data_IF_600631893037
#
_entry.id   IF_600631893037
#
_cell.length_a   1.000
_cell.length_b   1.000
_cell.length_c   1.000
_cell.angle_alpha   90.00
_cell.angle_beta   90.00
_cell.angle_gamma   90.00
#
_symmetry.space_group_name_H-M   'P 1'
#
loop_
_entity.id
_entity.type
_entity.pdbx_description
1 polymer ?
#
# COMPACT_ATOMS: atom_id res chain seq x y z
N UNK A 1 -8.07 -15.85 4.48
CA UNK A 1 -8.83 -15.76 5.49
C UNK A 1 -10.21 -15.32 5.43
N UNK A 2 -11.28 -16.08 5.90
CA UNK A 2 -12.70 -15.52 5.69
C UNK A 2 -12.70 -13.72 6.77
N UNK A 3 -12.98 -13.31 6.12
CA UNK A 3 -12.67 -11.63 7.17
C UNK A 3 -13.84 -11.41 8.11
N UNK A 4 -13.29 -10.47 9.12
CA UNK A 4 -13.63 -9.81 10.19
C UNK A 4 -14.34 -8.83 9.80
N UNK A 5 -15.71 -8.99 9.74
CA UNK A 5 -16.51 -7.82 9.41
C UNK A 5 -17.29 -6.90 10.53
N UNK A 6 -17.39 -5.30 11.00
CA UNK A 6 -17.89 -4.96 11.53
C UNK A 6 -19.62 -4.57 11.07
N UNK A 7 -20.48 -4.74 11.96
CA UNK A 7 -21.65 -4.19 11.72
C UNK A 7 -22.30 -3.09 12.06
N UNK A 8 -22.35 -2.13 11.80
CA UNK A 8 -22.85 -1.39 12.21
C UNK A 8 -23.98 -0.49 11.91
N UNK A 9 -25.23 -0.27 12.89
CA UNK A 9 -26.70 -0.04 11.99
C UNK A 9 -27.58 0.55 13.27
N UNK A 10 -28.69 1.09 12.90
CA UNK A 10 -29.50 1.17 13.73
C UNK A 10 -30.77 1.05 12.76
N UNK A 11 -32.22 0.64 13.18
CA UNK A 11 -33.24 0.19 12.64
C UNK A 11 -34.56 1.04 13.45
N UNK A 12 -34.13 1.81 14.34
CA UNK A 12 -34.54 2.25 15.93
C UNK A 12 -35.76 3.42 15.05
N UNK A 13 -36.95 3.28 15.00
CA UNK A 13 -38.20 4.47 14.53
C UNK A 13 -38.11 5.95 15.72
N UNK A 14 -37.72 5.76 16.60
CA UNK A 14 -37.87 6.82 17.66
C UNK A 14 -36.91 8.02 17.76
N UNK A 15 -35.44 7.12 16.91
CA UNK A 15 -34.64 8.13 16.62
C UNK A 15 -34.42 9.18 15.80
N UNK A 16 -33.79 10.68 16.05
CA UNK A 16 -33.89 11.74 14.92
C UNK A 16 -32.93 10.73 13.71
N UNK A 17 -33.13 10.50 12.58
CA UNK A 17 -32.74 10.59 11.55
C UNK A 17 -32.61 11.65 10.52
N UNK A 18 -30.99 12.32 10.27
CA UNK A 18 -30.98 13.32 8.92
C UNK A 18 -31.59 12.82 7.78
N UNK A 19 -31.10 11.37 7.32
CA UNK A 19 -31.90 10.55 6.21
C UNK A 19 -32.99 9.50 6.54
N UNK A 20 -34.32 9.85 6.22
CA UNK A 20 -35.47 8.86 6.71
C UNK A 20 -34.62 7.62 6.71
N UNK A 21 -35.39 7.06 7.52
CA UNK A 21 -35.14 5.38 8.09
C UNK A 21 -36.82 4.78 6.85
N UNK A 22 -36.21 4.22 5.89
CA UNK A 22 -37.33 3.57 5.10
C UNK A 22 -37.82 1.61 5.52
N UNK A 23 -38.95 1.61 5.85
CA UNK A 23 -38.71 0.05 6.01
C UNK A 23 -38.23 -0.65 7.24
N UNK A 24 -37.94 -0.20 8.30
CA UNK A 24 -37.72 -0.14 9.39
C UNK A 24 -37.61 -1.99 9.82
N UNK A 25 -38.93 -2.56 9.86
CA UNK A 25 -39.01 -3.82 9.75
C UNK A 25 -38.54 -4.84 9.29
N UNK A 26 -38.70 -4.14 8.17
CA UNK A 26 -37.73 -5.21 6.58
C UNK A 26 -36.41 -4.89 7.03
N UNK A 27 -35.74 -4.00 7.38
CA UNK A 27 -33.99 -3.88 7.68
C UNK A 27 -33.49 -4.49 8.54
N UNK A 28 -34.87 -5.11 9.78
CA UNK A 28 -34.62 -6.00 10.89
C UNK A 28 -34.47 -7.58 10.41
N UNK A 29 -35.13 -7.80 9.39
CA UNK A 29 -35.48 -9.08 8.09
C UNK A 29 -34.04 -8.80 7.52
N UNK A 30 -33.73 -8.32 6.86
CA UNK A 30 -32.23 -8.07 6.36
C UNK A 30 -31.11 -8.58 6.80
N UNK A 31 -31.06 -7.61 7.96
CA UNK A 31 -29.95 -8.08 9.05
C UNK A 31 -29.54 -9.17 9.55
N UNK A 32 -31.02 -10.57 9.61
CA UNK A 32 -30.92 -11.28 10.11
C UNK A 32 -30.48 -12.36 8.69
N UNK A 33 -31.20 -12.04 7.99
CA UNK A 33 -30.59 -12.75 6.55
C UNK A 33 -29.42 -12.21 6.14
N UNK A 34 -28.62 -11.39 5.99
CA UNK A 34 -27.23 -11.09 6.42
C UNK A 34 -26.49 -12.27 7.28
N UNK A 35 -26.71 -11.74 8.65
CA UNK A 35 -26.00 -12.82 9.88
C UNK A 35 -25.83 -13.77 9.08
N UNK A 36 -27.16 -14.58 8.51
CA UNK A 36 -27.08 -15.90 8.27
C UNK A 36 -25.85 -16.36 7.15
N UNK A 37 -25.89 -15.27 5.91
CA UNK A 37 -25.08 -15.32 4.94
C UNK A 37 -23.70 -15.48 5.39
N UNK A 38 -23.39 -14.46 6.21
CA UNK A 38 -21.74 -14.20 6.75
C UNK A 38 -21.32 -15.77 7.39
N UNK A 39 -22.26 -16.31 8.32
CA UNK A 39 -22.08 -17.74 9.02
C UNK A 39 -21.76 -18.66 7.93
N UNK A 40 -22.64 -18.81 7.10
CA UNK A 40 -22.29 -20.01 5.48
C UNK A 40 -20.97 -19.59 4.98
N UNK A 41 -20.01 -17.97 4.88
CA UNK A 41 -19.23 -17.90 4.11
C UNK A 41 -18.29 -17.66 5.30
N UNK A 42 -18.21 -18.22 6.60
CA UNK A 42 -17.18 -18.26 7.43
C UNK A 42 -16.48 -17.34 7.78
N UNK A 43 -17.00 -16.21 7.84
CA UNK A 43 -16.79 -14.58 8.07
C UNK A 43 -16.92 -14.39 9.42
N UNK A 44 -16.48 -13.63 10.57
CA UNK A 44 -15.87 -12.85 11.72
C UNK A 44 -16.60 -11.99 11.39
N UNK A 45 -18.04 -11.70 12.89
CA UNK A 45 -18.30 -10.38 13.05
C UNK A 45 -18.01 -9.98 14.36
N UNK A 46 -18.17 -8.83 14.21
CA UNK A 46 -17.97 -8.10 14.90
C UNK A 46 -18.90 -7.11 15.81
N UNK A 47 -19.31 -7.31 16.65
CA UNK A 47 -20.64 -6.31 17.24
C UNK A 47 -20.02 -5.96 18.79
N UNK A 48 -21.30 -4.33 18.58
CA UNK A 48 -21.32 -3.55 20.04
C UNK A 48 -22.20 -3.98 21.22
N UNK A 49 -23.51 -3.73 20.55
CA UNK A 49 -24.49 -4.08 21.28
C UNK A 49 -26.18 -4.88 21.22
N UNK A 50 -26.37 -5.61 21.97
CA UNK A 50 -27.60 -6.56 21.61
C UNK A 50 -28.72 -5.83 21.38
N UNK A 51 -29.19 -4.45 22.46
CA UNK A 51 -30.07 -3.82 22.46
C UNK A 51 -30.73 -3.73 21.34
N UNK A 52 -32.12 -3.83 21.12
CA UNK A 52 -33.09 -4.02 20.27
C UNK A 52 -33.25 -2.88 19.41
N UNK A 53 -32.46 -1.60 19.38
CA UNK A 53 -32.26 -0.27 18.81
C UNK A 53 -31.19 -0.52 17.55
N UNK A 54 -30.19 -1.36 17.78
CA UNK A 54 -29.25 -1.33 16.94
C UNK A 54 -29.57 -3.04 15.86
N UNK A 55 -28.99 -3.03 14.94
CA UNK A 55 -29.06 -4.11 13.83
C UNK A 55 -27.90 -5.13 14.03
N UNK A 56 -27.24 -5.28 15.42
CA UNK A 56 -26.34 -6.34 15.80
C UNK A 56 -27.17 -7.53 16.24
N UNK A 57 -27.66 -7.18 17.19
CA UNK A 57 -28.91 -8.01 17.60
C UNK A 57 -29.91 -9.11 16.30
N UNK A 58 -30.16 -8.51 15.43
CA UNK A 58 -30.76 -9.35 14.16
C UNK A 58 -30.15 -9.85 13.75
N UNK A 59 -28.40 -9.16 13.11
CA UNK A 59 -27.25 -10.21 12.46
C UNK A 59 -26.62 -11.38 13.25
N UNK A 60 -26.64 -11.05 14.79
CA UNK A 60 -26.17 -11.99 15.70
C UNK A 60 -27.37 -13.07 15.29
N UNK A 61 -28.14 -13.36 15.60
CA UNK A 61 -29.25 -14.10 15.39
C UNK A 61 -29.60 -14.99 14.16
N UNK A 62 -29.44 -14.16 12.97
CA UNK A 62 -29.51 -14.84 11.85
C UNK A 62 -27.95 -15.60 11.77
N UNK A 63 -26.77 -15.44 12.14
CA UNK A 63 -26.08 -15.87 12.47
C UNK A 63 -25.68 -16.85 12.96
N UNK A 64 -26.51 -17.10 14.19
CA UNK A 64 -26.53 -18.60 15.14
C UNK A 64 -27.81 -19.22 14.44
N UNK A 65 -28.68 -19.04 13.88
CA UNK A 65 -29.65 -19.42 13.28
C UNK A 65 -29.23 -20.45 11.99
N UNK A 66 -28.17 -20.31 11.22
CA UNK A 66 -28.07 -20.53 10.14
C UNK A 66 -27.15 -21.84 10.57
N UNK A 67 -27.14 -22.63 11.78
CA UNK A 67 -26.13 -23.27 12.17
C UNK A 67 -24.43 -24.01 11.64
N UNK A 68 -23.82 -22.59 11.18
CA UNK A 68 -22.76 -22.48 10.77
C UNK A 68 -21.75 -21.76 11.68
N UNK A 69 -22.04 -21.26 12.41
CA UNK A 69 -21.20 -20.56 13.35
C UNK A 69 -20.05 -21.29 13.49
N UNK A 70 -19.22 -20.56 13.99
CA UNK A 70 -17.43 -21.09 14.38
C UNK A 70 -17.68 -20.69 15.98
N UNK A 71 -16.37 -21.25 16.65
CA UNK A 71 -16.28 -21.07 17.98
C UNK A 71 -15.33 -19.49 17.60
N UNK A 72 -15.63 -19.03 19.01
CA UNK A 72 -14.69 -17.11 19.14
C UNK A 72 -15.52 -16.43 17.74
N UNK A 73 -16.34 -16.58 16.75
CA UNK A 73 -16.83 -16.15 15.35
C UNK A 73 -17.22 -14.85 15.69
N UNK A 74 -17.95 -14.39 16.62
CA UNK A 74 -18.75 -13.39 17.24
C UNK A 74 -17.93 -12.24 18.22
N UNK A 75 -17.32 -10.85 17.91
CA UNK A 75 -16.12 -10.26 18.34
C UNK A 75 -17.21 -9.75 19.11
N UNK A 76 -16.93 -9.25 20.54
CA UNK A 76 -17.97 -8.66 20.84
C UNK A 76 -17.48 -7.64 21.79
N UNK A 77 -17.41 -6.35 21.73
CA UNK A 77 -17.06 -5.35 21.79
C UNK A 77 -17.73 -4.21 22.59
N UNK A 78 -17.70 -4.64 23.98
CA UNK A 78 -18.31 -4.00 24.95
C UNK A 78 -17.68 -2.89 26.14
N UNK A 79 -17.57 -1.77 26.78
CA UNK A 79 -17.32 -1.64 27.92
C UNK A 79 -16.96 -2.30 29.71
N UNK A 80 -15.78 -2.47 29.82
CA UNK A 80 -15.74 -3.11 30.74
C UNK A 80 -16.70 -3.43 32.31
N UNK A 81 -17.22 -2.28 32.39
CA UNK A 81 -18.39 -2.11 33.04
C UNK A 81 -19.59 -2.30 32.94
N UNK A 82 -19.70 -2.63 31.80
CA UNK A 82 -21.28 -3.09 31.34
C UNK A 82 -21.55 -4.63 31.60
N UNK A 83 -22.41 -4.80 33.02
CA UNK A 83 -22.30 -6.22 33.29
C UNK A 83 -23.73 -7.08 32.42
N UNK A 84 -23.16 -8.53 32.00
CA UNK A 84 -24.06 -9.11 30.97
C UNK A 84 -23.17 -9.22 29.49
N UNK A 85 -23.51 -10.44 28.92
CA UNK A 85 -22.99 -10.68 27.60
C UNK A 85 -24.34 -9.61 26.87
N UNK A 86 -24.44 -8.61 26.07
CA UNK A 86 -25.12 -8.04 26.04
C UNK A 86 -26.19 -8.76 24.91
N UNK A 87 -25.97 -10.00 24.10
CA UNK A 87 -26.53 -10.47 23.24
C UNK A 87 -27.26 -11.71 24.13
N UNK A 88 -28.61 -11.80 24.45
CA UNK A 88 -29.12 -13.33 25.20
C UNK A 88 -29.02 -14.76 24.79
N UNK A 89 -28.21 -14.80 23.52
CA UNK A 89 -27.90 -15.88 22.89
C UNK A 89 -26.22 -16.08 23.34
N UNK A 90 -25.61 -15.47 23.77
CA UNK A 90 -24.64 -16.12 24.57
C UNK A 90 -24.39 -16.48 25.87
N UNK A 91 -25.74 -16.62 26.65
CA UNK A 91 -25.88 -17.27 27.90
C UNK A 91 -25.61 -19.15 26.69
N UNK A 92 -26.40 -18.75 26.05
CA UNK A 92 -26.44 -20.41 25.52
C UNK A 92 -26.09 -20.84 25.02
N UNK A 93 -24.62 -19.91 23.96
CA UNK A 93 -23.69 -20.47 23.10
C UNK A 93 -22.57 -19.87 23.75
N UNK A 94 -22.14 -19.67 24.68
CA UNK A 94 -20.80 -19.17 25.07
C UNK A 94 -19.44 -19.10 24.44
N UNK A 95 -19.51 -20.62 23.65
CA UNK A 95 -18.36 -21.06 22.80
C UNK A 95 -18.20 -20.37 21.38
N UNK A 96 -19.19 -19.61 21.71
CA UNK A 96 -19.47 -18.76 19.46
C UNK A 96 -18.75 -17.76 19.87
N UNK A 97 -19.24 -16.49 20.88
CA UNK A 97 -18.95 -15.43 21.74
C UNK A 97 -17.65 -15.52 21.81
N UNK A 98 -16.90 -14.11 21.44
CA UNK A 98 -15.34 -13.70 21.88
C UNK A 98 -15.33 -12.37 22.30
N UNK A 99 -15.65 -12.21 24.11
CA UNK A 99 -15.66 -11.19 24.42
C UNK A 99 -14.02 -10.33 24.17
N UNK A 100 -14.68 -9.13 24.04
CA UNK A 100 -13.22 -7.83 23.96
C UNK A 100 -13.73 -7.03 24.68
N UNK A 101 -13.67 -6.87 26.06
CA UNK A 101 -14.06 -5.83 27.34
C UNK A 101 -13.13 -4.05 26.43
N UNK A 102 -13.41 -3.42 26.59
CA UNK A 102 -12.59 -2.02 26.68
C UNK A 102 -12.61 -1.65 27.99
N UNK A 103 -11.35 -1.38 28.55
CA UNK A 103 -10.86 -0.55 29.36
C UNK A 103 -11.10 0.57 29.72
N UNK A 104 -11.44 1.12 28.51
CA UNK A 104 -12.11 2.92 28.25
C UNK A 104 -12.69 3.17 28.81
N UNK A 105 -13.08 4.57 29.69
CA UNK A 105 -14.69 4.94 29.96
C UNK A 105 -15.40 5.56 28.66
N UNK A 106 -14.73 6.00 27.63
CA UNK A 106 -15.24 6.24 26.38
C UNK A 106 -15.58 5.64 25.57
N UNK A 107 -16.70 4.84 25.15
CA UNK A 107 -17.29 3.86 24.63
C UNK A 107 -16.84 4.18 22.86
N UNK A 108 -16.85 5.20 22.78
CA UNK A 108 -16.62 6.02 21.28
C UNK A 108 -14.81 5.13 20.91
N UNK A 109 -14.03 5.30 21.72
CA UNK A 109 -13.06 5.53 21.14
C UNK A 109 -12.89 3.55 21.18
N UNK A 110 -13.54 2.93 21.67
CA UNK A 110 -13.05 1.31 21.81
C UNK A 110 -14.16 1.02 20.37
N UNK A 111 -15.35 1.51 20.25
CA UNK A 111 -15.84 1.06 18.75
C UNK A 111 -15.39 1.77 17.71
N UNK A 112 -14.72 3.28 17.32
CA UNK A 112 -13.51 3.16 16.73
C UNK A 112 -12.53 1.97 16.33
N UNK A 113 -11.86 1.75 17.27
CA UNK A 113 -10.69 0.84 17.60
C UNK A 113 -11.15 -0.74 16.57
N UNK A 114 -12.31 -1.01 17.31
CA UNK A 114 -12.90 -2.33 16.31
C UNK A 114 -13.20 -2.18 15.01
N UNK A 115 -13.27 -0.86 14.73
CA UNK A 115 -14.10 -0.64 13.06
C UNK A 115 -12.28 -0.52 12.61
N UNK A 116 -11.62 0.07 13.08
CA UNK A 116 -9.89 0.10 12.67
C UNK A 116 -9.50 -1.27 12.63
N UNK A 117 -9.87 -2.23 13.22
CA UNK A 117 -9.15 -3.50 13.37
C UNK A 117 -10.10 -4.86 11.91
N UNK A 118 -11.34 -4.10 12.25
CA UNK A 118 -12.38 -4.90 11.31
C UNK A 118 -11.72 -4.91 9.74
N UNK A 119 -11.92 -5.94 9.31
CA UNK A 119 -11.62 -6.14 7.67
C UNK A 119 -12.73 -5.86 6.96
N UNK A 120 -13.51 -5.56 6.84
CA UNK A 120 -14.82 -5.07 5.75
C UNK A 120 -15.85 -4.18 7.18
N UNK A 121 -16.53 -3.85 6.31
CA UNK A 121 -17.98 -2.77 7.34
C UNK A 121 -19.21 -3.39 6.52
N UNK A 122 -20.18 -3.61 7.10
CA UNK A 122 -21.67 -4.17 7.07
C UNK A 122 -22.46 -2.82 7.60
N UNK A 123 -23.17 -1.44 7.04
CA UNK A 123 -23.84 -0.55 7.45
C UNK A 123 -25.50 -0.42 6.95
N UNK A 124 -26.45 -0.63 7.93
CA UNK A 124 -27.98 -0.52 7.85
C UNK A 124 -28.19 0.64 8.44
N UNK A 125 -29.42 1.27 7.73
CA UNK A 125 -29.87 2.50 7.96
C UNK A 125 -29.10 3.54 9.44
N UNK A 126 -29.27 3.43 10.15
CA UNK A 126 -28.16 4.41 11.55
C UNK A 126 -28.64 5.59 11.44
N UNK A 127 -27.43 6.30 12.82
CA UNK A 127 -27.38 7.49 12.26
C UNK A 127 -25.97 8.12 12.28
N UNK A 128 -25.39 9.34 13.14
CA UNK A 128 -24.15 9.45 13.03
C UNK A 128 -23.04 8.65 13.17
N UNK A 129 -23.23 7.92 13.75
CA UNK A 129 -22.33 7.05 14.43
C UNK A 129 -22.07 6.13 13.16
N UNK A 130 -23.08 5.26 12.50
CA UNK A 130 -23.00 5.05 11.14
C UNK A 130 -22.14 5.63 9.99
N UNK A 131 -22.48 6.75 9.81
CA UNK A 131 -22.06 7.52 8.88
C UNK A 131 -19.82 7.71 9.05
N UNK A 132 -20.12 8.09 10.49
CA UNK A 132 -18.59 8.29 10.66
C UNK A 132 -17.61 6.88 10.42
N UNK A 133 -18.36 5.59 10.61
CA UNK A 133 -17.54 4.40 10.28
C UNK A 133 -17.60 4.02 9.00
N UNK A 134 -18.66 4.45 8.58
CA UNK A 134 -18.68 4.24 6.71
C UNK A 134 -17.17 5.25 5.91
N UNK A 135 -17.57 6.60 6.93
CA UNK A 135 -16.21 7.42 6.38
C UNK A 135 -14.52 7.27 6.44
N UNK A 136 -14.47 6.14 7.73
CA UNK A 136 -13.50 5.93 8.28
C UNK A 136 -12.90 3.98 7.59
N UNK A 137 -14.21 3.50 7.38
CA UNK A 137 -14.20 2.54 6.38
C UNK A 137 -13.50 2.88 4.86
N UNK A 138 -14.39 3.98 4.03
CA UNK A 138 -13.78 4.50 2.86
C UNK A 138 -12.25 4.68 2.48
N UNK A 139 -12.02 6.00 3.92
CA UNK A 139 -10.68 6.63 3.84
C UNK A 139 -9.82 5.05 4.18
N UNK A 140 -9.85 4.30 4.79
CA UNK A 140 -8.96 3.11 4.93
C UNK A 140 -8.94 2.09 3.82
N UNK A 141 -9.80 2.32 2.76
CA UNK A 141 -10.19 1.44 1.35
C UNK A 141 -10.67 0.11 1.58
N UNK A 142 -10.83 -0.67 3.26
CA UNK A 142 -11.50 -1.65 3.48
C UNK A 142 -12.99 -1.67 2.57
N UNK A 143 -13.24 -2.97 2.48
CA UNK A 143 -14.76 -3.62 1.75
C UNK A 143 -15.61 -2.31 2.46
N UNK A 144 -16.59 -1.74 2.15
CA UNK A 144 -17.76 -1.26 2.82
C UNK A 144 -19.19 -1.90 2.15
N UNK A 145 -19.53 -2.24 2.77
CA UNK A 145 -21.30 -2.68 2.21
C UNK A 145 -22.38 -1.32 2.78
N UNK A 146 -22.82 -0.56 2.55
CA UNK A 146 -23.80 0.95 2.89
C UNK A 146 -24.65 -0.02 2.31
N UNK A 147 -26.01 -0.91 2.88
CA UNK A 147 -27.32 -0.83 2.28
C UNK A 147 -28.01 0.19 2.65
N UNK A 148 -27.84 0.93 1.23
CA UNK A 148 -28.94 2.05 1.35
C UNK A 148 -30.36 1.88 1.15
N UNK A 149 -31.02 0.71 0.45
CA UNK A 149 -32.32 0.73 0.45
C UNK A 149 -33.17 1.10 1.94
N UNK A 150 -32.62 0.39 2.88
CA UNK A 150 -33.26 1.01 4.27
C UNK A 150 -33.19 2.43 4.42
N UNK A 151 -32.19 3.55 3.58
CA UNK A 151 -32.20 4.59 4.37
C UNK A 151 -30.70 4.99 5.26
N UNK A 152 -31.70 6.16 5.98
CA UNK A 152 -30.34 6.36 7.14
C UNK A 152 -28.79 7.21 6.72
N UNK A 153 -28.64 6.62 7.86
CA UNK A 153 -26.95 7.34 7.32
C UNK A 153 -26.21 6.33 6.13
N UNK A 154 -26.60 5.04 6.20
CA UNK A 154 -25.53 3.55 5.69
C UNK A 154 -26.16 4.35 4.01
N UNK A 155 -27.21 5.10 3.63
CA UNK A 155 -27.63 6.03 1.63
C UNK A 155 -26.56 6.84 1.70
N UNK A 156 -26.27 7.26 3.12
CA UNK A 156 -25.05 8.59 2.39
C UNK A 156 -23.56 8.36 2.49
N UNK A 157 -23.59 7.40 3.42
CA UNK A 157 -21.83 6.63 2.62
C UNK A 157 -21.98 5.73 1.72
N UNK A 158 -23.21 5.43 1.04
CA UNK A 158 -23.35 4.95 -0.26
C UNK A 158 -23.05 5.65 -1.59
N UNK A 159 -23.61 6.90 -1.31
CA UNK A 159 -24.02 8.17 -2.29
C UNK A 159 -22.30 9.10 -1.91
N UNK A 160 -21.50 8.24 -1.35
CA UNK A 160 -20.19 8.54 -1.38
C UNK A 160 -19.25 7.54 -1.90
N UNK A 161 -19.56 6.89 -1.73
CA UNK A 161 -18.90 4.90 -2.20
C UNK A 161 -18.86 5.21 -4.03
N UNK A 162 -20.54 5.65 -3.96
CA UNK A 162 -20.44 5.98 -5.26
C UNK A 162 -19.76 6.89 -6.00
N UNK A 163 -19.61 7.94 -5.59
CA UNK A 163 -18.62 9.13 -6.19
C UNK A 163 -17.06 8.56 -6.10
N UNK A 164 -16.58 7.70 -5.46
CA UNK A 164 -15.25 7.54 -4.84
C UNK A 164 -15.32 5.44 -4.78
N UNK A 165 -15.63 4.81 -5.90
CA UNK A 165 -15.96 3.51 -5.59
C UNK A 165 -15.16 2.49 -4.95
N UNK A 166 -13.92 3.07 -4.41
CA UNK A 166 -12.48 2.21 -4.16
C UNK A 166 -12.41 1.01 -4.98
N UNK A 167 -12.60 -0.36 -4.53
CA UNK A 167 -12.63 -1.58 -5.17
C UNK A 167 -13.93 -2.15 -5.41
N UNK A 168 -15.08 -1.03 -5.21
CA UNK A 168 -16.76 -1.63 -5.16
C UNK A 168 -16.80 -1.74 -6.86
N UNK A 169 -17.50 -2.62 -7.42
CA UNK A 169 -17.95 -2.22 -9.12
C UNK A 169 -19.46 -1.71 -9.31
N UNK A 170 -20.07 -1.08 -10.12
CA UNK A 170 -21.00 -0.79 -10.07
C UNK A 170 -22.32 -1.28 -9.73
N UNK A 171 -22.26 -2.58 -10.29
CA UNK A 171 -23.17 -3.53 -10.02
C UNK A 171 -23.04 -3.85 -8.22
N UNK A 172 -21.84 -3.94 -7.66
CA UNK A 172 -21.88 -3.73 -6.21
C UNK A 172 -22.60 -3.08 -5.29
N UNK A 173 -22.30 -1.83 -6.33
CA UNK A 173 -22.55 -0.35 -5.38
C UNK A 173 -25.02 -0.36 -6.20
N UNK A 174 -24.46 -0.88 -7.16
CA UNK A 174 -26.53 -0.90 -7.57
C UNK A 174 -27.21 -1.82 -6.60
N UNK A 175 -26.70 -3.02 -6.16
CA UNK A 175 -27.09 -4.27 -5.21
C UNK A 175 -27.50 -3.65 -4.27
N UNK A 176 -26.97 -3.00 -3.58
CA UNK A 176 -26.67 -2.19 -2.17
C UNK A 176 -28.03 -0.98 -1.66
N UNK A 177 -28.68 -0.65 -3.49
CA UNK A 177 -29.28 0.22 -3.23
C UNK A 177 -30.55 -0.55 -3.50
N UNK A 178 -30.57 -1.48 -4.71
CA UNK A 178 -31.47 -1.97 -4.94
C UNK A 178 -32.39 -2.61 -3.80
N UNK A 179 -33.75 -2.96 -4.48
CA UNK A 179 -34.91 -3.04 -3.08
C UNK A 179 -34.09 -4.50 -2.88
N UNK A 180 -35.01 -4.78 -1.34
CA UNK A 180 -34.35 -5.88 -0.60
C UNK A 180 -35.19 -7.10 -1.22
N UNK A 181 -34.52 -8.46 -1.78
CA UNK A 181 -35.36 -9.33 -2.29
C UNK A 181 -34.74 -10.84 -1.33
N UNK A 182 -34.89 -11.87 -1.83
CA UNK A 182 -34.54 -13.27 -1.32
C UNK A 182 -33.11 -13.33 -1.61
N UNK A 183 -32.33 -12.81 -2.41
CA UNK A 183 -30.95 -13.11 -2.62
C UNK A 183 -29.81 -11.68 -2.21
N UNK A 184 -30.85 -11.39 -1.67
CA UNK A 184 -29.92 -9.29 -1.25
C UNK A 184 -28.68 -9.86 -0.79
N UNK A 185 -29.00 -10.49 0.85
CA UNK A 185 -27.99 -10.76 1.45
C UNK A 185 -26.52 -11.79 1.02
N UNK A 186 -27.13 -12.57 0.38
CA UNK A 186 -26.41 -13.70 -0.32
C UNK A 186 -25.34 -12.71 -1.53
N UNK A 187 -26.13 -12.26 -2.43
CA UNK A 187 -25.17 -11.27 -3.35
C UNK A 187 -24.33 -10.34 -2.73
N UNK A 188 -24.96 -9.34 -1.92
CA UNK A 188 -23.68 -8.30 -0.42
C UNK A 188 -23.10 -9.03 -0.06
N UNK A 189 -22.97 -10.26 0.59
CA UNK A 189 -21.65 -10.89 1.01
C UNK A 189 -21.17 -11.24 0.09
N UNK A 190 -21.29 -12.08 -0.52
CA UNK A 190 -20.68 -12.43 -1.76
C UNK A 190 -19.69 -11.09 -2.27
N UNK A 191 -20.34 -10.53 -2.69
CA UNK A 191 -19.92 -9.00 -2.96
C UNK A 191 -18.77 -8.38 -2.00
N UNK A 192 -18.61 -8.43 -0.67
CA UNK A 192 -17.67 -8.09 0.23
C UNK A 192 -16.43 -9.20 0.59
N UNK A 193 -16.89 -10.26 0.54
CA UNK A 193 -15.82 -11.87 0.52
C UNK A 193 -14.49 -11.24 -1.18
N UNK A 194 -15.66 -11.00 -1.74
CA UNK A 194 -14.74 -11.07 -2.75
C UNK A 194 -13.93 -9.79 -3.20
N UNK A 195 -14.06 -8.87 -2.87
CA UNK A 195 -13.68 -7.34 -2.75
C UNK A 195 -12.60 -7.69 -1.81
N UNK A 196 -12.72 -8.63 -0.44
CA UNK A 196 -11.41 -8.57 0.50
C UNK A 196 -10.46 -9.68 -0.18
N UNK A 197 -10.97 -10.46 -0.86
CA UNK A 197 -9.94 -11.86 -1.18
C UNK A 197 -8.99 -11.30 -2.75
N UNK A 198 -9.49 -10.06 -3.64
CA UNK A 198 -8.79 -9.52 -4.23
C UNK A 198 -7.74 -8.47 -3.19
N UNK A 199 -8.27 -7.46 -2.75
CA UNK A 199 -7.25 -6.81 -1.69
C UNK A 199 -6.28 -7.44 -1.17
N UNK A 200 -6.67 -8.72 -0.49
CA UNK A 200 -5.22 -9.63 0.20
C UNK A 200 -4.54 -10.38 -0.88
N UNK A 201 -5.23 -10.27 -2.39
CA UNK A 201 -4.30 -11.01 -3.47
C UNK A 201 -3.18 -10.16 -4.00
N UNK A 202 -3.94 -8.65 -3.75
CA UNK A 202 -2.75 -8.03 -4.56
C UNK A 202 -2.28 -6.89 -3.39
N UNK A 203 -1.67 -7.20 -2.18
CA UNK A 203 -0.79 -6.99 -0.77
C UNK A 203 -0.16 -8.13 -1.23
N UNK A 204 -0.46 -9.58 -1.26
CA UNK A 204 0.37 -10.43 -1.65
C UNK A 204 1.36 -10.48 -2.63
N UNK A 205 0.80 -10.17 -3.55
CA UNK A 205 1.32 -9.63 -5.35
C UNK A 205 2.66 -8.72 -5.05
N UNK A 206 2.10 -7.38 -4.64
CA UNK A 206 3.19 -6.15 -4.42
C UNK A 206 4.39 -6.71 -3.16
N UNK A 207 3.99 -7.39 -2.20
CA UNK A 207 4.95 -7.84 -1.63
C UNK A 207 6.06 -8.69 -2.37
N UNK A 208 5.66 -10.09 -2.77
CA UNK A 208 6.34 -10.43 -3.83
C UNK A 208 6.77 -9.89 -4.96
N UNK A 209 6.34 -8.47 -5.42
CA UNK A 209 7.02 -7.84 -6.36
C UNK A 209 8.28 -7.25 -6.04
N UNK A 210 7.93 -6.47 -4.37
CA UNK A 210 8.96 -5.67 -3.83
C UNK A 210 9.92 -6.31 -3.10
N UNK A 211 9.58 -7.42 -2.58
CA UNK A 211 10.82 -8.53 -2.50
C UNK A 211 11.76 -8.62 -3.53
N UNK A 212 11.32 -8.96 -5.02
CA UNK A 212 11.76 -8.87 -6.10
C UNK A 212 12.71 -7.70 -6.20
N UNK A 213 12.86 -6.43 -6.35
CA UNK A 213 13.25 -5.34 -5.96
C UNK A 213 13.94 -4.74 -5.55
N UNK A 214 13.57 -5.33 -4.07
CA UNK A 214 14.90 -5.64 -3.05
C UNK A 214 15.74 -6.23 -3.41
N UNK A 215 15.80 -7.08 -3.81
CA UNK A 215 17.25 -8.12 -3.98
C UNK A 215 17.81 -7.55 -5.59
N UNK A 216 17.17 -7.02 -6.47
CA UNK A 216 17.78 -6.51 -7.39
C UNK A 216 18.83 -5.32 -6.96
N UNK A 217 17.92 -4.69 -5.73
CA UNK A 217 18.44 -3.26 -5.52
C UNK A 217 19.67 -3.46 -4.65
N UNK A 218 19.87 -4.29 -3.96
CA UNK A 218 21.04 -5.04 -2.92
C UNK A 218 22.32 -5.55 -4.09
N UNK A 219 21.94 -6.29 -5.04
CA UNK A 219 23.00 -6.91 -6.35
C UNK A 219 23.67 -5.45 -6.77
N UNK A 220 22.81 -4.41 -7.27
CA UNK A 220 23.00 -3.35 -8.03
C UNK A 220 24.07 -2.50 -6.53
N UNK A 221 24.06 -2.50 -5.57
CA UNK A 221 24.91 -1.83 -4.56
C UNK A 221 26.02 -2.62 -4.17
N UNK A 222 25.94 -3.76 -4.47
CA UNK A 222 26.91 -4.95 -4.12
C UNK A 222 27.97 -4.71 -5.17
N UNK A 223 27.55 -4.86 -6.65
CA UNK A 223 28.18 -4.63 -7.61
C UNK A 223 28.85 -3.10 -8.01
N UNK A 224 27.95 -2.16 -7.24
CA UNK A 224 28.78 -0.89 -7.18
C UNK A 224 29.69 -0.82 -6.52
N UNK A 225 29.31 -1.06 -4.81
CA UNK A 225 30.75 -1.75 -4.20
C UNK A 225 32.17 -2.09 -4.56
N UNK A 226 31.84 -3.29 -5.33
CA UNK A 226 32.98 -3.98 -6.36
C UNK A 226 33.70 -3.13 -6.90
N UNK A 227 33.04 -2.25 -8.13
CA UNK A 227 33.45 -0.93 -8.75
C UNK A 227 34.38 -0.38 -8.16
N UNK A 228 33.83 0.03 -6.98
CA UNK A 228 34.08 1.23 -5.85
C UNK A 228 35.46 0.37 -5.64
N UNK A 229 35.41 -0.66 -5.22
CA UNK A 229 37.17 -1.18 -4.40
C UNK A 229 37.86 -1.47 -5.62
N UNK A 230 36.98 -1.56 -6.74
CA UNK A 230 38.24 -1.97 -8.20
C UNK A 230 38.90 -0.78 -8.88
N UNK A 231 37.69 0.30 -8.97
CA UNK A 231 38.45 1.50 -8.95
C UNK A 231 39.21 2.38 -7.30
N UNK A 232 39.43 2.10 -6.59
CA UNK A 232 40.51 2.40 -5.13
C UNK A 232 41.73 1.37 -5.93
N UNK A 233 41.53 0.55 -6.16
CA UNK A 233 42.78 -0.65 -6.09
C UNK A 233 43.36 -0.35 -7.89
N UNK A 234 43.13 0.76 -8.24
CA UNK A 234 43.55 1.10 -9.57
C UNK A 234 44.78 2.19 -8.83
N UNK A 235 44.79 2.89 -7.90
CA UNK A 235 45.82 3.42 -6.79
C UNK A 235 47.33 2.85 -6.46
N UNK A 236 46.74 1.94 -5.70
CA UNK A 236 48.71 0.88 -5.63
C UNK A 236 48.89 0.26 -6.77
N UNK A 237 48.30 0.15 -7.68
CA UNK A 237 48.61 -0.36 -9.34
C UNK A 237 48.77 1.02 -10.21
N UNK A 238 48.53 1.89 -10.00
CA UNK A 238 49.34 3.34 -10.75
C UNK A 238 50.74 3.54 -9.97
N UNK A 239 50.66 3.40 -8.72
CA UNK A 239 52.07 3.37 -7.89
C UNK A 239 53.60 2.84 -8.26
N UNK A 240 53.07 1.34 -8.93
CA UNK A 240 54.23 0.55 -8.44
C UNK A 240 54.81 1.21 -10.00
N UNK A 241 56.77 1.32 -8.94
CA UNK A 241 57.81 1.80 -9.76
C UNK A 241 57.75 0.95 -11.58
N UNK A 242 57.84 -0.42 -11.72
CA UNK A 242 58.20 -0.89 -12.68
C UNK A 242 56.97 -1.16 -13.57
N UNK A 243 55.94 -0.59 -13.65
CA UNK A 243 54.61 -0.55 -14.54
C UNK A 243 54.83 -0.31 -15.66
N UNK A 244 54.83 -1.09 -16.85
CA UNK A 244 55.13 -0.83 -18.53
C UNK A 244 53.59 0.15 -18.95
N UNK A 245 54.05 0.86 -19.36
CA UNK A 245 53.05 2.35 -20.23
C UNK A 245 51.59 1.80 -20.45
N UNK A 246 51.51 1.25 -20.82
CA UNK A 246 50.37 0.02 -21.27
C UNK A 246 49.92 0.08 -20.00
N UNK A 247 50.40 -0.51 -18.77
CA UNK A 247 49.97 -0.64 -17.73
C UNK A 247 49.21 0.85 -16.98
N UNK A 248 50.26 1.50 -16.97
CA UNK A 248 49.62 2.88 -16.55
C UNK A 248 48.24 3.47 -17.70
N UNK A 249 48.38 3.60 -18.68
CA UNK A 249 47.02 3.58 -19.79
C UNK A 249 46.02 3.05 -19.60
N UNK A 250 46.17 1.56 -19.12
CA UNK A 250 45.18 0.62 -18.83
C UNK A 250 44.22 1.15 -17.48
N UNK A 251 45.02 1.34 -16.35
CA UNK A 251 44.20 2.07 -15.17
C UNK A 251 44.05 2.95 -15.37
N UNK A 252 44.56 4.16 -15.96
CA UNK A 252 44.08 5.56 -16.16
C UNK A 252 42.53 5.42 -16.68
N UNK A 253 42.24 4.71 -17.98
CA UNK A 253 41.24 4.02 -18.43
C UNK A 253 39.90 3.24 -17.30
N UNK A 254 40.32 2.28 -17.07
CA UNK A 254 39.77 1.49 -16.00
C UNK A 254 39.16 2.20 -14.50
N UNK A 255 39.85 3.08 -14.10
CA UNK A 255 39.53 3.80 -12.70
C UNK A 255 38.31 4.72 -13.01
N UNK A 256 38.17 5.73 -13.78
CA UNK A 256 36.77 6.40 -14.52
C UNK A 256 35.81 5.83 -14.66
N UNK A 257 36.04 4.44 -15.43
CA UNK A 257 34.57 3.92 -15.95
C UNK A 257 34.37 3.47 -14.26
N UNK A 258 34.86 2.45 -13.83
CA UNK A 258 34.54 1.51 -12.93
C UNK A 258 33.78 2.51 -11.61
N UNK A 259 34.29 3.39 -11.61
CA UNK A 259 33.39 4.79 -10.94
C UNK A 259 32.76 5.45 -10.99
N UNK A 260 32.57 5.54 -12.98
CA UNK A 260 31.60 6.02 -12.97
C UNK A 260 30.08 5.22 -13.12
N UNK A 261 30.60 3.73 -13.23
CA UNK A 261 29.63 2.82 -12.99
C UNK A 261 29.00 2.75 -11.64
N UNK A 262 30.17 2.97 -10.60
CA UNK A 262 29.43 2.87 -9.13
C UNK A 262 28.43 4.11 -8.82
N UNK A 263 28.92 5.10 -8.94
CA UNK A 263 28.69 6.40 -8.87
C UNK A 263 26.71 6.54 -9.64
N UNK A 264 26.59 5.89 -11.05
CA UNK A 264 25.16 5.83 -11.78
C UNK A 264 24.47 4.74 -10.82
N UNK A 265 25.23 3.80 -10.46
CA UNK A 265 24.31 3.02 -10.01
C UNK A 265 23.89 3.55 -8.41
N UNK A 266 24.54 3.52 -7.30
CA UNK A 266 24.40 4.70 -6.86
C UNK A 266 23.13 5.60 -6.53
N UNK A 267 23.08 6.32 -7.64
CA UNK A 267 22.29 7.49 -7.76
C UNK A 267 20.65 6.79 -8.08
N UNK A 268 20.80 5.35 -8.91
CA UNK A 268 19.56 4.10 -9.91
C UNK A 268 19.14 4.08 -8.63
N UNK A 269 20.02 3.46 -7.36
CA UNK A 269 19.31 3.18 -6.13
C UNK A 269 18.72 3.97 -5.10
N UNK A 270 18.85 5.62 -5.46
CA UNK A 270 18.47 6.71 -4.68
C UNK A 270 17.50 6.87 -5.47
N UNK A 271 16.70 6.22 -6.67
CA UNK A 271 15.34 6.63 -7.13
C UNK A 271 14.49 5.72 -7.93
N UNK A 272 14.94 4.66 -8.42
CA UNK A 272 13.62 3.54 -8.42
C UNK A 272 14.46 2.59 -7.78
N UNK A 273 15.88 2.16 -8.68
CA UNK A 273 16.60 0.76 -8.34
C UNK A 273 15.93 -0.27 -9.40
N UNK A 274 15.03 0.06 -10.17
CA UNK A 274 14.63 -0.63 -11.40
C UNK A 274 15.33 -0.59 -12.78
N UNK A 275 16.95 -1.14 -12.83
CA UNK A 275 17.42 -0.38 -13.85
C UNK A 275 18.75 -0.14 -13.48
N UNK A 276 19.63 -0.91 -12.71
CA UNK A 276 20.89 -0.80 -12.15
C UNK A 276 21.72 -1.01 -13.39
N UNK A 277 21.12 -1.93 -14.13
CA UNK A 277 22.07 -2.65 -15.28
C UNK A 277 22.61 -1.45 -16.24
N UNK A 278 20.89 -0.56 -16.53
CA UNK A 278 21.42 0.37 -17.69
C UNK A 278 21.95 1.84 -16.87
N UNK A 279 22.03 1.89 -15.89
CA UNK A 279 22.88 2.98 -15.06
C UNK A 279 24.05 2.49 -14.86
N UNK A 280 24.40 1.42 -15.08
CA UNK A 280 25.80 0.64 -14.99
C UNK A 280 26.32 1.33 -16.45
N UNK A 281 25.81 1.17 -17.63
CA UNK A 281 26.25 1.41 -19.08
C UNK A 281 25.94 2.68 -19.09
N UNK A 282 25.50 3.65 -18.96
CA UNK A 282 25.52 5.09 -18.91
C UNK A 282 26.17 5.76 -17.61
N UNK A 283 27.11 5.04 -17.27
CA UNK A 283 28.07 5.49 -15.54
C UNK A 283 29.19 5.04 -16.70
N UNK A 284 29.32 3.64 -17.01
CA UNK A 284 30.70 3.49 -17.55
C UNK A 284 30.88 4.48 -18.99
N UNK A 285 29.73 4.61 -19.81
CA UNK A 285 30.06 5.67 -20.61
C UNK A 285 30.27 7.36 -20.73
N UNK A 286 29.65 7.87 -19.30
CA UNK A 286 30.17 8.71 -19.06
C UNK A 286 31.26 9.12 -18.40
N UNK A 287 31.67 7.98 -17.50
CA UNK A 287 33.35 7.66 -16.67
C UNK A 287 34.05 8.08 -18.13
N UNK A 288 34.13 7.12 -19.50
CA UNK A 288 34.91 7.45 -20.44
C UNK A 288 34.96 8.47 -21.29
N UNK A 289 33.73 8.82 -21.37
CA UNK A 289 33.91 10.40 -22.24
C UNK A 289 34.69 11.64 -21.17
N UNK A 290 34.36 11.45 -20.04
CA UNK A 290 35.00 12.22 -19.34
C UNK A 290 36.12 12.40 -18.93
N UNK A 291 36.78 10.78 -18.97
CA UNK A 291 38.31 10.72 -19.19
C UNK A 291 38.52 10.98 -20.28
N UNK A 292 38.20 11.23 -21.32
CA UNK A 292 39.26 11.23 -22.69
C UNK A 292 39.25 12.63 -22.84
N UNK A 293 37.95 13.31 -22.26
CA UNK A 293 37.76 14.98 -22.40
C UNK A 293 39.06 15.52 -21.93
N UNK A 294 39.29 14.63 -20.11
CA UNK A 294 40.22 14.75 -19.08
C UNK A 294 41.51 15.40 -20.16
N UNK A 295 41.57 13.57 -20.54
CA UNK A 295 42.99 13.64 -21.00
C UNK A 295 43.14 14.47 -22.39
N UNK A 296 42.58 14.49 -23.11
CA UNK A 296 42.68 15.54 -24.60
C UNK A 296 42.66 17.48 -23.61
N UNK A 297 42.02 17.44 -22.54
CA UNK A 297 42.68 18.61 -21.93
C UNK A 297 44.06 18.85 -21.59
N UNK A 298 44.28 17.53 -20.87
CA UNK A 298 46.15 17.44 -19.67
C UNK A 298 46.35 17.58 -21.39
N UNK A 299 46.98 16.95 -22.37
CA UNK A 299 47.61 16.40 -23.37
C UNK A 299 48.20 18.38 -24.47
N UNK A 300 46.67 18.57 -24.24
CA UNK A 300 47.02 20.38 -24.94
C UNK A 300 47.99 21.09 -24.27
N UNK A 301 47.61 20.76 -22.98
CA UNK A 301 48.12 22.25 -21.70
C UNK A 301 49.69 21.37 -21.50
N UNK A 302 49.60 20.39 -21.49
CA UNK A 302 51.39 19.81 -21.22
C UNK A 302 50.94 18.52 -21.54
N UNK A 303 52.13 18.25 -23.39
CA UNK A 303 52.32 17.09 -23.82
C UNK A 303 52.80 16.14 -23.13
N UNK A 304 53.65 16.12 -22.01
CA UNK A 304 54.57 15.43 -21.40
C UNK A 304 53.48 14.55 -20.23
N UNK A 305 52.32 15.40 -19.98
CA UNK A 305 51.19 14.82 -18.85
C UNK A 305 51.20 13.69 -18.91
N UNK A 306 51.32 12.45 -19.27
CA UNK A 306 50.94 10.86 -19.87
C UNK A 306 52.54 10.30 -19.16
N UNK A 307 53.67 10.77 -18.85
CA UNK A 307 54.54 10.75 -17.99
C UNK A 307 54.77 9.78 -17.23
N UNK A 308 55.12 8.57 -16.83
CA UNK A 308 54.85 7.48 -15.83
C UNK A 308 55.01 8.67 -14.41
N UNK A 309 55.28 9.71 -14.03
CA UNK A 309 55.37 10.14 -12.99
C UNK A 309 54.13 11.21 -12.64
N UNK A 310 53.88 11.91 -13.78
CA UNK A 310 52.35 12.66 -13.97
C UNK A 310 51.17 11.43 -13.61
N UNK A 311 51.03 10.32 -14.38
CA UNK A 311 50.01 9.24 -14.47
C UNK A 311 49.37 9.34 -13.24
N UNK A 312 51.11 9.08 -11.81
CA UNK A 312 50.36 8.62 -10.59
C UNK A 312 49.32 9.69 -10.06
N UNK A 313 49.95 11.04 -10.41
CA UNK A 313 49.09 11.84 -9.52
C UNK A 313 47.60 11.94 -10.01
N UNK A 314 47.58 11.92 -11.19
CA UNK A 314 46.40 12.32 -12.18
C UNK A 314 44.97 11.42 -11.97
N UNK A 315 45.65 9.99 -11.11
CA UNK A 315 44.56 9.01 -10.98
C UNK A 315 43.49 9.08 -9.68
N UNK A 316 44.01 10.08 -9.12
CA UNK A 316 42.90 10.78 -8.00
C UNK A 316 42.09 11.88 -8.47
N UNK A 317 42.48 12.71 -9.38
CA UNK A 317 41.39 13.63 -9.95
C UNK A 317 40.81 12.79 -10.60
N UNK A 318 40.83 12.33 -11.76
CA UNK A 318 40.50 11.23 -12.62
C UNK A 318 39.24 10.32 -11.84
N UNK A 319 39.32 9.84 -10.71
CA UNK A 319 38.13 9.28 -10.09
C UNK A 319 37.29 10.21 -9.41
N UNK A 320 37.82 11.25 -9.02
CA UNK A 320 36.81 11.91 -8.04
C UNK A 320 36.05 12.57 -9.17
N UNK A 321 36.57 12.80 -10.95
CA UNK A 321 35.69 13.08 -12.11
C UNK A 321 34.60 12.22 -12.29
N UNK A 322 35.32 10.91 -12.76
CA UNK A 322 34.54 9.95 -13.48
C UNK A 322 33.44 10.02 -12.43
N UNK A 323 33.36 9.48 -11.02
CA UNK A 323 32.17 9.56 -9.74
C UNK A 323 31.50 10.47 -10.13
N UNK A 324 31.83 11.94 -10.29
CA UNK A 324 31.06 12.81 -10.42
C UNK A 324 30.37 12.98 -11.74
N UNK A 325 31.25 12.25 -12.63
CA UNK A 325 30.25 12.13 -13.80
C UNK A 325 29.11 11.08 -14.13
N UNK A 326 29.21 9.76 -13.41
CA UNK A 326 28.21 8.77 -13.27
C UNK A 326 27.04 9.42 -12.64
N UNK A 327 27.39 9.78 -11.27
CA UNK A 327 26.57 10.62 -10.25
C UNK A 327 25.64 11.59 -11.00
N UNK A 328 25.76 12.17 -11.70
CA UNK A 328 25.45 13.04 -12.51
C UNK A 328 24.88 13.06 -13.63
N UNK A 329 25.21 12.19 -14.58
CA UNK A 329 24.77 11.92 -16.03
C UNK A 329 23.32 11.81 -16.13
N UNK A 330 22.65 11.12 -15.46
CA UNK A 330 21.15 11.00 -15.44
C UNK A 330 20.04 12.12 -15.09
N UNK A 331 20.88 12.94 -14.30
CA UNK A 331 20.43 14.35 -13.63
C UNK A 331 20.45 15.18 -14.99
N UNK A 332 21.53 15.32 -15.40
CA UNK A 332 21.70 16.49 -16.52
C UNK A 332 20.97 15.96 -17.81
N UNK A 333 20.98 14.64 -17.65
CA UNK A 333 20.21 14.01 -19.27
C UNK A 333 18.69 14.29 -19.21
N UNK A 334 18.57 13.77 -17.58
CA UNK A 334 17.07 14.39 -17.70
C UNK A 334 16.28 16.14 -17.88
N UNK A 335 17.38 16.96 -16.87
CA UNK A 335 16.58 17.98 -17.04
C UNK A 335 16.92 18.71 -18.99
N UNK A 336 18.06 17.97 -19.58
CA UNK A 336 18.30 18.62 -20.97
C UNK A 336 17.10 18.32 -21.68
N UNK A 337 16.53 16.84 -21.46
CA UNK A 337 15.00 16.48 -22.24
C UNK A 337 13.84 17.08 -21.62
N UNK A 338 13.37 17.60 -20.23
CA UNK A 338 12.75 18.35 -20.10
C UNK A 338 12.68 19.81 -20.56
N UNK A 339 13.68 20.32 -21.18
CA UNK A 339 14.07 21.72 -21.70
C UNK A 339 13.63 21.93 -23.28
N UNK A 340 13.74 20.86 -23.79
CA UNK A 340 13.60 20.53 -25.13
C UNK A 340 12.06 21.04 -25.37
N UNK A 341 11.28 21.29 -24.57
CA UNK A 341 9.56 21.35 -25.00
C UNK A 341 9.60 22.71 -25.15
N UNK A 342 10.05 23.50 -26.01
CA UNK A 342 9.87 25.00 -26.27
C UNK A 342 8.54 24.94 -27.58
N UNK A 343 7.17 25.01 -26.81
CA UNK A 343 6.05 25.16 -27.26
C UNK A 343 6.10 25.73 -28.46
N UNK A 344 6.53 24.84 -29.90
CA UNK A 344 6.29 25.98 -31.36
C UNK A 344 4.94 26.39 -31.57
N UNK A 345 3.93 26.56 -30.64
CA UNK A 345 2.71 26.65 -31.04
C UNK A 345 2.06 28.05 -31.24
N UNK A 346 3.21 28.89 -30.78
CA UNK A 346 2.79 30.68 -31.22
C UNK A 346 3.42 31.34 -33.03
N UNK A 347 2.71 30.50 -33.83
CA UNK A 347 2.43 30.68 -35.24
C UNK A 347 1.75 30.49 -35.83
N UNK A 348 0.51 30.65 -34.94
CA UNK A 348 -0.82 30.91 -36.18
C UNK A 348 -1.45 32.17 -36.05
#
# INVERSE_FOLDING_TARGET
>A
MPPTVAIVGSAATDRPYRTPLRQPELAVTAAEELGREFAKQGCRIVVFSGSDDFIEGAVVRGYLTSGRASARSIEVHAPLRQEGAPFPEARDRPEIFDPRPDSGSDWEVGFYRAILAADALLLIGGGRTTFNAGVIGLSREVPVVPVAAFGGEAERVWERHRAAPNDATDEDLARAAADWGPESAAQLVESLVSRHDRRVEAARAAERTGAASARLRAYGLVFALVMLAGALACIPLSTSADAPAWRAAAVLVAGPVMIGICGAIIRNAFDDGTGWLWAAVRGAAAGAVTFLLFVAAQTAANPDVLSAESAKNLVYVVLAIGFTAGLGSDAVYAKLRQTDVTPTTSLQ
#
